data_IF_671219642689
#
_entry.id   IF_671219642689
#
_cell.length_a   1.000
_cell.length_b   1.000
_cell.length_c   1.000
_cell.angle_alpha   90.00
_cell.angle_beta   90.00
_cell.angle_gamma   90.00
#
_symmetry.space_group_name_H-M   'P 1'
#
loop_
_entity.id
_entity.type
_entity.pdbx_description
1 polymer ?
#
# COMPACT_ATOMS: atom_id res chain seq x y z
N UNK A 1 -14.31 14.71 41.47
CA UNK A 1 -13.11 14.87 41.34
C UNK A 1 -12.04 13.18 41.24
N UNK A 2 -12.20 12.85 40.01
CA UNK A 2 -11.25 11.58 39.82
C UNK A 2 -10.43 12.29 38.97
N UNK A 3 -9.02 12.84 39.32
CA UNK A 3 -8.17 12.77 38.26
C UNK A 3 -7.89 11.33 37.50
N UNK A 4 -8.25 11.22 36.39
CA UNK A 4 -7.12 10.14 35.56
C UNK A 4 -6.37 10.88 34.22
N UNK A 5 -5.57 11.29 35.19
CA UNK A 5 -4.09 11.33 33.97
C UNK A 5 -3.47 10.01 34.26
N UNK A 6 -3.43 9.48 32.89
CA UNK A 6 -2.84 8.41 32.54
C UNK A 6 -2.03 8.84 30.69
N UNK A 7 -0.94 8.70 30.80
CA UNK A 7 0.44 8.57 29.92
C UNK A 7 0.04 9.00 28.42
N UNK A 8 0.89 10.24 28.31
CA UNK A 8 1.95 10.04 27.67
C UNK A 8 2.29 8.62 26.74
N UNK A 9 2.09 9.42 25.54
CA UNK A 9 2.33 8.19 24.56
C UNK A 9 3.02 9.36 23.55
N UNK A 10 4.56 9.60 23.36
CA UNK A 10 5.30 10.17 22.22
C UNK A 10 4.99 9.22 21.87
N UNK A 11 4.23 9.30 20.48
CA UNK A 11 3.56 9.13 19.25
C UNK A 11 4.57 9.74 18.44
N UNK A 12 5.83 8.81 18.13
CA UNK A 12 7.03 8.98 17.50
C UNK A 12 6.34 8.89 16.10
N UNK A 13 6.23 10.89 15.28
CA UNK A 13 5.82 11.26 14.37
C UNK A 13 6.89 10.03 13.70
N UNK A 14 6.21 8.99 12.62
CA UNK A 14 6.58 8.38 11.71
C UNK A 14 7.09 9.00 10.64
N UNK A 15 8.76 8.62 10.20
CA UNK A 15 9.68 9.46 9.23
C UNK A 15 8.41 9.44 8.00
N UNK A 16 8.90 10.22 7.17
CA UNK A 16 8.05 10.12 5.88
C UNK A 16 8.68 8.90 4.89
N UNK A 17 10.17 8.67 5.51
CA UNK A 17 10.79 7.48 4.83
C UNK A 17 9.69 6.06 5.14
N UNK A 18 9.66 5.86 6.14
CA UNK A 18 9.21 4.73 6.97
C UNK A 18 7.53 4.74 6.42
N UNK A 19 6.98 6.01 6.31
CA UNK A 19 5.46 6.36 5.81
C UNK A 19 5.43 5.43 4.54
N UNK A 20 6.76 6.02 3.36
CA UNK A 20 6.93 5.36 1.63
C UNK A 20 7.29 3.98 1.74
N UNK A 21 8.13 3.15 3.00
CA UNK A 21 8.53 1.94 2.80
C UNK A 21 7.21 1.53 3.06
N UNK A 22 6.21 1.21 4.13
CA UNK A 22 5.02 1.14 4.29
C UNK A 22 4.44 1.70 3.16
N UNK A 23 4.06 2.09 2.45
CA UNK A 23 3.06 2.51 1.45
C UNK A 23 3.59 1.33 0.10
N UNK A 24 5.02 1.08 0.08
CA UNK A 24 5.18 0.10 -1.16
C UNK A 24 4.99 -1.31 -0.81
N UNK A 25 4.94 -1.42 0.31
CA UNK A 25 4.87 -2.71 1.05
C UNK A 25 3.05 -3.33 0.69
N UNK A 26 2.49 -1.87 1.29
CA UNK A 26 0.40 -2.21 0.66
C UNK A 26 0.77 -2.31 -0.56
N UNK A 27 1.27 -1.07 -1.32
CA UNK A 27 0.74 -1.65 -3.35
C UNK A 27 1.50 -2.45 -3.61
N UNK A 28 2.08 -3.43 -3.55
CA UNK A 28 2.36 -4.56 -3.60
C UNK A 28 1.72 -5.88 -3.24
N UNK A 29 1.20 -5.62 -1.78
CA UNK A 29 0.25 -6.77 -1.28
C UNK A 29 -1.03 -6.94 -2.20
N UNK A 30 -1.81 -5.32 -2.34
CA UNK A 30 -3.05 -5.14 -3.12
C UNK A 30 -2.56 -5.62 -4.67
N UNK A 31 -1.33 -5.38 -5.47
CA UNK A 31 -1.41 -5.91 -6.90
C UNK A 31 -1.41 -7.29 -6.90
N UNK A 32 -0.41 -7.96 -5.53
CA UNK A 32 -0.60 -9.45 -5.42
C UNK A 32 -2.42 -10.15 -5.40
N UNK A 33 -2.85 -9.42 -4.19
CA UNK A 33 -4.40 -9.77 -4.18
C UNK A 33 -5.13 -9.80 -5.69
N UNK A 34 -5.21 -8.04 -6.50
CA UNK A 34 -6.32 -7.98 -7.47
C UNK A 34 -5.46 -9.22 -8.74
N UNK A 35 -4.03 -9.91 -8.67
CA UNK A 35 -3.74 -10.63 -10.14
C UNK A 35 -3.76 -12.03 -9.50
N UNK A 36 -3.91 -12.63 -8.53
CA UNK A 36 -4.71 -13.71 -7.83
C UNK A 36 -6.25 -13.73 -7.83
N UNK A 37 -7.14 -12.91 -7.70
CA UNK A 37 -8.21 -12.53 -7.77
C UNK A 37 -8.55 -12.63 -9.57
N UNK A 38 -7.86 -12.19 -10.03
CA UNK A 38 -7.77 -11.93 -11.77
C UNK A 38 -7.88 -13.54 -12.35
N UNK A 39 -7.37 -14.33 -12.06
CA UNK A 39 -6.84 -15.77 -12.34
C UNK A 39 -7.77 -16.68 -11.76
N UNK A 40 -8.70 -15.98 -11.04
CA UNK A 40 -9.81 -16.95 -9.86
C UNK A 40 -11.03 -16.28 -10.75
N UNK A 41 -11.44 -15.72 -11.84
CA UNK A 41 -12.57 -14.63 -12.19
C UNK A 41 -12.67 -15.51 -13.64
N UNK A 42 -13.71 -16.22 -13.77
CA UNK A 42 -13.31 -17.14 -14.70
C UNK A 42 -14.59 -16.76 -15.72
N UNK A 43 -15.72 -16.26 -15.12
CA UNK A 43 -17.33 -15.86 -15.76
C UNK A 43 -17.21 -14.52 -15.84
N UNK A 44 -16.67 -13.63 -15.88
CA UNK A 44 -16.72 -12.56 -15.84
C UNK A 44 -15.43 -11.92 -16.47
N UNK A 45 -15.08 -11.81 -18.41
CA UNK A 45 -14.09 -11.18 -18.51
C UNK A 45 -13.36 -9.98 -18.20
N UNK A 46 -14.98 -9.24 -18.06
CA UNK A 46 -14.72 -7.40 -17.97
C UNK A 46 -14.18 -7.22 -16.23
N UNK A 47 -14.47 -8.06 -15.39
CA UNK A 47 -13.60 -7.74 -14.03
C UNK A 47 -12.65 -8.33 -14.06
N UNK A 48 -12.11 -9.16 -14.57
CA UNK A 48 -10.67 -9.61 -15.10
C UNK A 48 -10.01 -8.56 -15.54
N UNK A 49 -10.12 -8.62 -16.86
CA UNK A 49 -9.25 -7.32 -16.94
C UNK A 49 -9.42 -5.71 -16.15
N UNK A 50 -10.21 -5.67 -15.40
CA UNK A 50 -10.29 -4.19 -14.04
C UNK A 50 -9.71 -4.99 -13.23
N UNK A 51 -9.10 -6.13 -12.75
CA UNK A 51 -8.41 -6.53 -11.37
C UNK A 51 -7.31 -6.22 -11.75
N UNK A 52 -6.39 -6.83 -12.91
CA UNK A 52 -5.75 -6.64 -13.92
C UNK A 52 -4.97 -5.22 -14.10
N UNK A 53 -6.31 -4.41 -14.68
CA UNK A 53 -5.58 -2.67 -14.54
C UNK A 53 -4.91 -2.49 -13.41
N UNK A 54 -6.04 -2.88 -11.96
CA UNK A 54 -5.77 -2.19 -11.27
C UNK A 54 -4.43 -2.57 -10.67
N UNK A 55 -3.97 -4.13 -10.70
CA UNK A 55 -2.91 -4.59 -10.35
C UNK A 55 -1.13 -3.94 -11.12
N UNK A 56 -1.82 -3.36 -12.53
CA UNK A 56 -0.56 -2.74 -13.45
C UNK A 56 -0.61 -1.24 -12.69
N UNK A 57 -1.65 -0.81 -12.09
CA UNK A 57 -2.04 0.96 -11.27
C UNK A 57 -1.16 0.90 -10.35
N UNK A 58 -1.27 -0.41 -9.74
CA UNK A 58 -0.50 -0.45 -7.96
C UNK A 58 1.25 -0.48 -8.45
N UNK A 59 1.35 -1.78 -9.27
CA UNK A 59 2.76 -1.98 -10.03
C UNK A 59 3.70 0.08 -10.08
N UNK A 60 2.34 0.72 -11.19
CA UNK A 60 3.10 1.96 -11.58
C UNK A 60 3.02 2.95 -10.69
N UNK A 61 2.01 2.82 -9.02
CA UNK A 61 2.56 3.71 -8.06
C UNK A 61 3.95 3.14 -7.54
N UNK A 62 3.83 1.44 -6.72
CA UNK A 62 5.22 1.01 -6.19
C UNK A 62 6.33 1.64 -6.85
N UNK A 63 6.57 1.73 -8.12
CA UNK A 63 7.74 2.39 -9.20
C UNK A 63 8.13 3.82 -8.84
N UNK A 64 7.29 4.93 -8.36
CA UNK A 64 7.16 6.07 -8.24
C UNK A 64 7.41 6.15 -6.70
N UNK A 65 7.06 5.63 -6.01
CA UNK A 65 7.21 5.33 -4.79
C UNK A 65 9.08 4.98 -4.13
N UNK A 66 9.20 3.81 -4.97
CA UNK A 66 10.52 3.28 -4.74
C UNK A 66 11.87 4.72 -5.67
N UNK A 67 11.00 5.15 -7.18
CA UNK A 67 12.03 6.16 -7.01
C UNK A 67 12.24 7.62 -6.38
N UNK A 68 11.12 8.03 -5.88
CA UNK A 68 11.20 8.70 -4.77
C UNK A 68 12.10 8.26 -3.32
N UNK A 69 12.33 7.27 -2.82
CA UNK A 69 13.07 6.45 -1.99
C UNK A 69 14.44 6.36 -2.35
N UNK A 70 14.64 6.39 -3.62
CA UNK A 70 15.84 6.48 -3.59
C UNK A 70 16.68 7.50 -4.28
N UNK A 71 15.83 8.90 -4.34
CA UNK A 71 16.08 10.22 -4.62
C UNK A 71 17.04 10.86 -3.77
N UNK A 72 17.22 9.88 -1.89
CA UNK A 72 17.53 10.82 -1.00
C UNK A 72 18.71 10.07 -0.82
N UNK A 73 19.22 9.20 -1.61
CA UNK A 73 20.23 8.35 -1.70
C UNK A 73 21.62 8.93 -2.45
#
# INVERSE_FOLDING_TARGET
>A
MVSHSFNDHDSKKESIEEVLENSVEIEEDLMRTYLITAERVHEDPELKERLENFAEGNAKRTKQLIDELNKEK
#
